data_IF_205509860378
#
_entry.id   IF_205509860378
#
_cell.length_a   1.000
_cell.length_b   1.000
_cell.length_c   1.000
_cell.angle_alpha   90.00
_cell.angle_beta   90.00
_cell.angle_gamma   90.00
#
_symmetry.space_group_name_H-M   'P 1'
#
loop_
_entity.id
_entity.type
_entity.pdbx_description
1 polymer ?
#
# COMPACT_ATOMS: atom_id res chain seq x y z
N UNK A 1 -9.94 -12.41 -9.32
CA UNK A 1 -8.86 -11.72 -9.81
C UNK A 1 -9.74 -10.91 -10.82
N UNK A 2 -11.10 -10.52 -11.46
CA UNK A 2 -11.98 -10.43 -11.88
C UNK A 2 -12.59 -9.15 -11.12
N UNK A 3 -12.71 -9.41 -10.03
CA UNK A 3 -13.68 -8.16 -9.11
C UNK A 3 -12.65 -7.40 -8.58
N UNK A 4 -11.52 -7.71 -8.87
CA UNK A 4 -10.61 -6.72 -8.50
C UNK A 4 -10.46 -5.21 -8.65
N UNK A 5 -10.22 -4.05 -8.01
CA UNK A 5 -10.27 -2.76 -8.65
C UNK A 5 -9.01 -2.57 -9.50
N UNK A 6 -9.44 -1.44 -10.48
CA UNK A 6 -8.30 -1.15 -11.02
C UNK A 6 -7.31 -1.28 -10.47
N UNK A 7 -7.17 -0.22 -9.64
CA UNK A 7 -5.72 -0.11 -9.04
C UNK A 7 -4.80 -0.85 -8.44
N UNK A 8 -5.23 -2.16 -8.53
CA UNK A 8 -4.75 -3.23 -7.93
C UNK A 8 -4.29 -4.25 -9.18
N UNK A 9 -4.45 -3.70 -10.26
CA UNK A 9 -4.77 -4.31 -11.40
C UNK A 9 -3.94 -2.92 -12.49
N UNK A 10 -3.09 -2.69 -12.80
CA UNK A 10 -3.16 -1.04 -13.38
C UNK A 10 -2.26 -1.52 -14.60
N UNK A 11 -3.03 -0.66 -16.12
CA UNK A 11 -2.44 -0.92 -17.39
C UNK A 11 -1.75 0.05 -17.45
N UNK A 12 -0.49 -0.42 -17.70
CA UNK A 12 1.10 0.85 -17.85
C UNK A 12 1.76 -0.32 -19.73
N UNK A 13 2.47 1.47 -19.36
CA UNK A 13 3.42 1.39 -20.50
C UNK A 13 2.54 1.57 -21.97
N UNK A 14 3.45 1.79 -23.28
CA UNK A 14 2.94 1.70 -24.29
C UNK A 14 1.68 0.81 -24.89
N UNK A 15 1.97 -0.59 -24.38
CA UNK A 15 0.73 -1.54 -25.09
C UNK A 15 -0.37 -1.78 -24.08
N UNK A 16 -0.82 -1.07 -22.96
CA UNK A 16 -1.55 -1.29 -21.78
C UNK A 16 -1.49 -2.78 -21.35
N UNK A 17 -0.49 -3.14 -21.21
CA UNK A 17 -0.22 -4.53 -20.14
C UNK A 17 -1.00 -4.07 -18.83
N UNK A 18 -1.28 -5.21 -17.94
CA UNK A 18 -1.57 -5.37 -16.74
C UNK A 18 -0.61 -5.54 -15.82
N UNK A 19 -0.14 -4.90 -14.90
CA UNK A 19 1.02 -5.21 -13.71
C UNK A 19 -0.59 -6.45 -12.82
N UNK A 20 0.57 -7.58 -12.44
CA UNK A 20 -0.13 -8.53 -11.69
C UNK A 20 0.71 -8.19 -10.56
N UNK A 21 1.91 -7.29 -10.01
CA UNK A 21 2.56 -7.65 -8.71
C UNK A 21 2.12 -6.87 -8.01
N UNK A 22 0.40 -6.46 -7.45
CA UNK A 22 0.26 -5.42 -6.55
C UNK A 22 -0.77 -6.28 -5.51
N UNK A 23 -0.70 -7.23 -5.77
CA UNK A 23 -1.72 -7.70 -4.86
C UNK A 23 -1.03 -8.94 -4.28
N UNK A 24 -0.68 -9.51 -3.03
CA UNK A 24 0.09 -10.26 -2.13
C UNK A 24 -0.78 -11.03 -0.89
N UNK A 25 -0.54 -11.74 -0.89
CA UNK A 25 -1.34 -13.11 0.62
C UNK A 25 0.18 -12.96 1.23
N UNK A 26 -0.30 -13.18 2.34
CA UNK A 26 0.57 -13.82 3.72
C UNK A 26 0.60 -15.42 3.58
N UNK A 27 2.18 -15.92 3.33
CA UNK A 27 2.98 -17.16 3.62
C UNK A 27 2.11 -17.92 4.97
N UNK A 28 1.49 -18.95 4.01
CA UNK A 28 1.49 -20.30 5.18
C UNK A 28 2.51 -21.12 5.68
N UNK A 29 2.49 -21.15 7.31
CA UNK A 29 3.53 -21.65 7.73
C UNK A 29 3.97 -21.21 9.16
N UNK A 30 4.66 -22.11 10.46
CA UNK A 30 5.06 -21.31 11.41
C UNK A 30 6.05 -20.60 10.93
N UNK A 31 5.34 -19.26 11.50
CA UNK A 31 6.40 -17.56 11.26
C UNK A 31 6.57 -17.53 10.27
N UNK A 32 5.71 -18.23 9.58
CA UNK A 32 5.95 -17.17 7.94
C UNK A 32 4.94 -15.89 7.96
N UNK A 33 3.88 -15.46 8.50
CA UNK A 33 2.72 -15.00 8.59
C UNK A 33 2.97 -13.62 8.54
N UNK A 34 3.55 -12.72 7.58
CA UNK A 34 3.63 -11.17 7.64
C UNK A 34 3.06 -10.36 8.67
N UNK A 35 1.39 -10.63 9.00
CA UNK A 35 0.35 -10.32 10.22
C UNK A 35 1.04 -10.36 11.43
N UNK A 36 1.78 -11.44 11.71
CA UNK A 36 2.15 -11.75 12.82
C UNK A 36 3.26 -11.24 13.34
N UNK A 37 4.51 -11.33 11.79
CA UNK A 37 5.57 -11.10 12.34
C UNK A 37 5.81 -9.34 12.32
N UNK A 38 5.19 -9.00 12.30
CA UNK A 38 4.55 -7.60 12.18
C UNK A 38 3.57 -7.06 12.71
N UNK A 39 3.18 -7.85 13.11
CA UNK A 39 1.83 -7.09 14.29
C UNK A 39 0.82 -6.61 13.94
N UNK A 40 0.78 -6.59 12.53
CA UNK A 40 -0.21 -5.42 11.82
C UNK A 40 -1.73 -6.37 12.36
N UNK A 41 -2.81 -5.23 12.88
CA UNK A 41 -3.84 -5.58 13.42
C UNK A 41 -4.85 -6.02 12.33
N UNK A 42 -5.41 -7.48 12.71
CA UNK A 42 -5.83 -8.45 11.05
C UNK A 42 -7.52 -7.19 11.22
N UNK A 43 -7.89 -6.85 12.10
CA UNK A 43 -9.65 -6.22 11.84
C UNK A 43 -9.30 -4.99 11.44
N UNK A 44 -8.61 -4.11 11.69
CA UNK A 44 -8.00 -2.65 11.48
C UNK A 44 -7.38 -2.24 10.08
N UNK A 45 -6.95 -3.47 10.00
CA UNK A 45 -5.66 -3.38 8.89
C UNK A 45 -4.72 -2.39 9.47
N UNK A 46 -3.60 -2.08 8.74
CA UNK A 46 -2.78 -0.48 8.56
C UNK A 46 -1.91 -0.27 6.97
N UNK A 47 -2.49 1.01 6.93
CA UNK A 47 -1.45 1.53 6.02
C UNK A 47 0.20 2.17 6.01
N UNK A 48 1.10 1.52 5.25
CA UNK A 48 2.31 2.01 5.88
C UNK A 48 2.88 2.66 4.76
N UNK A 49 3.23 3.66 4.87
CA UNK A 49 4.13 5.00 3.82
C UNK A 49 5.20 4.68 4.19
N UNK A 50 6.01 4.31 2.99
CA UNK A 50 7.42 4.01 3.01
C UNK A 50 8.07 5.09 1.90
N UNK A 51 9.33 5.43 2.27
CA UNK A 51 9.85 6.86 1.68
C UNK A 51 10.89 5.87 0.26
N UNK A 52 11.32 6.70 -1.06
CA UNK A 52 11.97 5.84 -1.86
C UNK A 52 13.25 5.10 -1.40
N UNK A 53 14.12 5.68 0.04
CA UNK A 53 15.15 5.16 0.64
C UNK A 53 14.64 3.70 1.24
N UNK A 54 13.41 3.26 1.03
CA UNK A 54 12.99 2.21 2.13
C UNK A 54 12.68 2.28 3.59
N UNK A 55 12.91 3.40 4.16
CA UNK A 55 12.81 3.99 5.23
C UNK A 55 11.38 4.31 6.24
N UNK A 56 10.22 3.75 6.64
CA UNK A 56 9.44 4.21 7.20
C UNK A 56 8.99 5.70 7.00
N UNK A 57 7.72 6.00 6.70
CA UNK A 57 7.76 7.59 7.11
C UNK A 57 6.89 7.69 7.96
N UNK A 58 5.60 6.62 7.97
CA UNK A 58 4.81 6.72 9.08
C UNK A 58 3.74 5.80 8.60
N UNK A 59 2.96 5.26 9.83
CA UNK A 59 2.09 3.91 9.72
C UNK A 59 0.51 4.42 10.00
N UNK A 60 -0.36 4.32 9.60
CA UNK A 60 -1.60 4.82 9.40
C UNK A 60 -2.40 3.83 9.35
N UNK A 61 -3.97 4.11 10.12
CA UNK A 61 -5.46 3.69 9.88
C UNK A 61 -5.62 3.48 8.22
N UNK A 62 -6.33 2.53 7.61
CA UNK A 62 -6.37 2.68 6.47
C UNK A 62 -7.53 3.55 5.72
N UNK A 63 -8.26 3.66 6.70
CA UNK A 63 -9.11 5.21 6.06
C UNK A 63 -8.47 6.82 6.35
N UNK A 64 -7.55 6.52 7.24
CA UNK A 64 -6.55 8.27 7.10
C UNK A 64 -6.46 8.69 6.37
N UNK A 65 -6.90 9.19 4.58
CA UNK A 65 -6.74 9.30 3.89
C UNK A 65 -6.05 11.02 3.90
N UNK A 66 -6.87 11.86 5.45
CA UNK A 66 -6.27 13.29 5.24
C UNK A 66 -5.36 13.59 5.66
N UNK A 67 -4.67 12.53 6.67
CA UNK A 67 -3.55 12.45 7.49
C UNK A 67 -2.24 12.16 6.53
N UNK A 68 -2.60 11.32 5.37
CA UNK A 68 -1.98 10.83 4.22
C UNK A 68 -1.30 11.79 3.19
N UNK A 69 -2.72 12.94 2.60
CA UNK A 69 -2.38 13.72 1.95
C UNK A 69 -1.64 15.04 2.79
N UNK A 70 -2.09 15.31 4.38
CA UNK A 70 -0.96 15.99 4.97
C UNK A 70 0.48 16.07 4.59
N UNK A 71 0.76 14.90 4.76
CA UNK A 71 2.51 14.38 4.73
C UNK A 71 2.76 14.52 3.33
N UNK A 72 2.00 14.49 2.63
CA UNK A 72 2.82 14.07 1.07
C UNK A 72 2.61 15.88 0.60
N UNK A 73 1.71 16.33 0.77
CA UNK A 73 1.54 17.87 1.13
C UNK A 73 2.95 18.65 0.91
N UNK A 74 3.68 18.17 2.44
CA UNK A 74 4.70 19.19 2.64
C UNK A 74 5.83 18.40 2.32
N UNK A 75 6.07 17.27 1.56
CA UNK A 75 7.00 16.72 0.90
C UNK A 75 7.44 17.08 -0.66
N UNK A 76 5.91 17.66 -1.37
CA UNK A 76 5.67 17.85 -2.29
C UNK A 76 4.11 19.43 -2.95
N UNK A 77 5.25 20.11 -2.40
CA UNK A 77 4.20 21.43 -2.21
C UNK A 77 3.05 21.58 -3.17
N UNK A 78 2.77 21.04 -4.36
CA UNK A 78 1.52 21.14 -5.26
C UNK A 78 1.00 19.94 -6.09
N UNK A 79 0.46 18.53 -4.88
CA UNK A 79 0.41 17.11 -5.02
C UNK A 79 -1.14 17.90 -6.32
N UNK A 80 -1.39 17.86 -6.78
CA UNK A 80 -2.76 17.83 -7.64
C UNK A 80 -3.49 16.77 -7.95
N UNK A 81 -4.14 16.68 -6.32
CA UNK A 81 -4.19 15.29 -6.73
C UNK A 81 -6.17 15.62 -7.09
#
# INVERSE_FOLDING_TARGET
YSDMHSVLKPRKGKYGLVDYEKVFCAQKGINSNIFDLREVNRTKGAMVLVRPDQYVSTVLPIDATTELFGILEDVWPNLNV
#
